data_IF_215905812429
#
_entry.id   IF_215905812429
#
_cell.length_a   1.000
_cell.length_b   1.000
_cell.length_c   1.000
_cell.angle_alpha   90.00
_cell.angle_beta   90.00
_cell.angle_gamma   90.00
#
_symmetry.space_group_name_H-M   'P 1'
#
loop_
_entity.id
_entity.type
_entity.pdbx_description
1 polymer ?
#
# COMPACT_ATOMS: atom_id res chain seq x y z
N UNK A 1 14.23 -17.34 22.07
CA UNK A 1 15.24 -18.18 21.42
C UNK A 1 15.21 -17.63 19.96
N UNK A 2 15.62 -16.19 19.72
CA UNK A 2 15.30 -16.11 18.17
C UNK A 2 16.51 -15.20 17.55
N UNK A 3 17.63 -15.28 17.67
CA UNK A 3 18.82 -14.64 17.25
C UNK A 3 20.16 -15.48 17.62
N UNK A 4 20.95 -16.50 16.69
CA UNK A 4 22.11 -15.83 16.29
C UNK A 4 21.63 -15.70 14.83
N UNK A 5 22.33 -15.18 13.82
CA UNK A 5 23.42 -15.11 13.23
C UNK A 5 23.76 -13.98 12.86
N UNK A 6 24.53 -12.96 12.84
CA UNK A 6 25.34 -11.91 12.22
C UNK A 6 26.94 -12.43 11.96
N UNK A 7 26.77 -13.64 12.34
CA UNK A 7 28.43 -14.61 12.27
C UNK A 7 28.42 -15.36 10.67
N UNK A 8 28.00 -14.89 9.51
CA UNK A 8 28.44 -15.50 8.35
C UNK A 8 28.63 -14.61 7.17
N UNK A 9 29.17 -14.76 6.80
CA UNK A 9 30.44 -13.71 5.32
C UNK A 9 31.11 -15.43 4.85
N UNK A 10 30.30 -15.59 4.04
CA UNK A 10 30.92 -16.27 2.54
C UNK A 10 30.32 -17.58 2.24
N UNK A 11 29.04 -17.56 1.78
CA UNK A 11 29.10 -18.71 1.11
C UNK A 11 27.70 -18.29 0.37
N UNK A 12 27.65 -18.36 -1.52
CA UNK A 12 26.63 -17.58 -2.18
C UNK A 12 25.43 -18.04 -2.60
N UNK A 13 24.49 -17.29 -2.64
CA UNK A 13 23.18 -17.49 -2.62
C UNK A 13 22.61 -18.96 -2.81
N UNK A 14 22.80 -19.14 -1.61
CA UNK A 14 22.07 -20.46 -0.80
C UNK A 14 20.63 -20.08 -0.10
N UNK A 15 19.92 -19.50 -1.42
CA UNK A 15 18.04 -19.26 -0.62
C UNK A 15 17.21 -20.37 -0.33
N UNK A 16 17.75 -20.43 1.21
CA UNK A 16 16.75 -21.50 1.88
C UNK A 16 15.13 -21.02 1.59
N UNK A 17 14.84 -22.14 0.65
CA UNK A 17 13.52 -21.98 -0.30
C UNK A 17 12.56 -21.26 1.25
N UNK A 18 12.91 -21.61 1.99
CA UNK A 18 11.60 -21.31 3.66
C UNK A 18 11.67 -19.81 3.56
N UNK A 19 13.15 -19.23 3.76
CA UNK A 19 13.04 -17.58 3.88
C UNK A 19 12.85 -16.64 3.04
N UNK A 20 12.84 -17.51 1.57
CA UNK A 20 12.88 -17.00 0.07
C UNK A 20 11.05 -16.75 0.81
N UNK A 21 10.42 -17.55 0.59
CA UNK A 21 8.48 -17.70 1.16
C UNK A 21 8.66 -16.59 1.95
N UNK A 22 9.00 -16.81 3.24
CA UNK A 22 8.61 -15.81 4.52
C UNK A 22 9.01 -14.35 4.05
N UNK A 23 10.12 -13.87 3.36
CA UNK A 23 10.42 -12.41 2.65
C UNK A 23 9.39 -12.11 1.40
N UNK A 24 9.13 -13.19 0.78
CA UNK A 24 7.96 -12.99 -0.36
C UNK A 24 6.39 -12.56 0.72
N UNK A 25 6.12 -13.45 1.40
CA UNK A 25 4.97 -13.11 2.43
C UNK A 25 4.86 -11.71 3.02
N UNK A 26 6.03 -11.69 3.94
CA UNK A 26 6.27 -10.46 4.52
C UNK A 26 6.18 -9.03 3.59
N UNK A 27 6.78 -8.92 2.42
CA UNK A 27 6.73 -7.69 1.67
C UNK A 27 5.40 -7.75 0.67
N UNK A 28 4.51 -9.16 0.85
CA UNK A 28 3.64 -8.91 -0.25
C UNK A 28 2.42 -8.95 0.72
N UNK A 29 1.97 -8.81 1.84
CA UNK A 29 1.25 -8.70 2.84
C UNK A 29 0.49 -7.52 2.94
N UNK A 30 1.78 -6.16 3.97
CA UNK A 30 1.26 -4.84 3.60
C UNK A 30 0.38 -4.30 2.23
N UNK A 31 0.99 -4.20 1.36
CA UNK A 31 0.24 -3.61 -0.21
C UNK A 31 -1.13 -4.48 -0.63
N UNK A 32 -1.39 -6.01 -0.06
CA UNK A 32 -2.61 -6.26 0.10
C UNK A 32 -3.34 -5.78 1.10
N UNK A 33 -2.80 -5.38 2.26
CA UNK A 33 -3.99 -4.63 3.65
C UNK A 33 -3.96 -3.84 3.19
N UNK A 34 -3.73 -2.76 2.52
CA UNK A 34 -3.83 -1.25 2.11
C UNK A 34 -4.62 -1.71 0.53
N UNK A 35 -4.40 -2.52 -0.08
CA UNK A 35 -5.85 -2.97 -1.24
C UNK A 35 -6.68 -3.19 -0.61
N UNK A 36 -6.93 -4.09 0.34
CA UNK A 36 -8.58 -4.55 1.22
C UNK A 36 -9.04 -3.17 1.83
N UNK A 37 -8.30 -2.47 2.56
CA UNK A 37 -8.55 -1.16 3.21
C UNK A 37 -9.14 -0.35 2.06
N UNK A 38 -8.39 0.22 1.06
CA UNK A 38 -8.99 0.97 -0.02
C UNK A 38 -9.86 0.21 -0.43
N UNK A 39 -10.38 -0.84 -1.19
CA UNK A 39 -11.26 -1.79 -1.79
C UNK A 39 -12.84 -1.13 -0.50
N UNK A 40 -12.58 -1.11 0.68
CA UNK A 40 -13.80 -0.72 1.66
C UNK A 40 -14.52 1.03 1.08
N UNK A 41 -13.17 1.51 0.53
CA UNK A 41 -13.98 3.16 0.63
C UNK A 41 -14.34 3.00 -1.08
N UNK A 42 -14.15 2.38 -2.06
CA UNK A 42 -14.32 2.68 -3.42
C UNK A 42 -14.51 1.27 -4.12
N UNK A 43 -15.73 0.93 -4.80
CA UNK A 43 -15.85 0.38 -5.88
C UNK A 43 -14.62 0.13 -6.95
N UNK A 44 -14.01 -1.17 -6.94
CA UNK A 44 -13.03 -1.30 -7.82
C UNK A 44 -13.24 -1.48 -9.17
N UNK A 45 -13.37 -0.81 -10.54
CA UNK A 45 -13.79 -1.55 -11.78
C UNK A 45 -12.50 -2.94 -12.35
N UNK A 46 -13.71 -3.81 -12.59
CA UNK A 46 -12.57 -5.01 -12.54
C UNK A 46 -11.14 -4.70 -13.29
N UNK A 47 -10.30 -4.70 -13.22
CA UNK A 47 -9.05 -4.44 -13.72
C UNK A 47 -8.04 -5.76 -14.17
N UNK A 48 -7.30 -5.97 -14.76
CA UNK A 48 -6.46 -7.39 -15.33
C UNK A 48 -5.53 -7.64 -14.52
N UNK A 49 -5.62 -9.12 -14.03
CA UNK A 49 -4.42 -9.33 -12.69
C UNK A 49 -3.07 -8.82 -12.78
N UNK A 50 -2.47 -8.64 -13.88
CA UNK A 50 -1.01 -7.78 -14.18
C UNK A 50 -1.12 -6.77 -13.39
N UNK A 51 -2.43 -5.77 -12.98
CA UNK A 51 -2.57 -4.70 -13.12
C UNK A 51 -2.23 -4.05 -11.56
N UNK A 52 -3.16 -5.73 -11.07
CA UNK A 52 -3.57 -5.99 -9.83
C UNK A 52 -2.43 -5.81 -9.07
N UNK A 53 -1.39 -7.35 -9.69
CA UNK A 53 -0.40 -7.27 -9.07
C UNK A 53 0.45 -6.38 -8.71
N UNK A 54 0.95 -5.34 -9.88
CA UNK A 54 1.73 -4.25 -9.62
C UNK A 54 1.22 -3.52 -8.86
N UNK A 55 -0.01 -2.76 -8.67
CA UNK A 55 -0.88 -2.18 -7.62
C UNK A 55 -0.15 -3.02 -6.22
N UNK A 56 -0.11 -3.93 -6.02
CA UNK A 56 -0.21 -4.41 -4.59
C UNK A 56 1.53 -4.20 -4.25
N UNK A 57 2.02 -4.61 -5.38
CA UNK A 57 3.72 -4.14 -4.85
C UNK A 57 4.14 -3.02 -4.95
N UNK A 58 2.84 -1.96 -5.66
CA UNK A 58 3.77 -0.31 -5.54
C UNK A 58 2.81 0.02 -3.94
N UNK A 59 1.95 -0.37 -3.39
CA UNK A 59 1.67 -0.17 -2.29
C UNK A 59 2.48 -0.88 -1.24
N UNK A 60 3.06 -2.01 -1.19
CA UNK A 60 4.07 -2.31 0.00
C UNK A 60 5.19 -1.48 -0.38
N UNK A 61 5.97 -1.40 -1.41
CA UNK A 61 6.78 -0.26 -1.63
C UNK A 61 6.86 1.11 -0.76
N UNK A 62 5.40 1.87 -0.86
CA UNK A 62 5.14 2.77 -0.42
C UNK A 62 4.99 2.69 1.00
N UNK A 63 4.27 1.19 1.53
CA UNK A 63 4.53 1.20 3.19
C UNK A 63 6.14 1.20 4.13
N UNK A 64 6.79 0.59 2.65
CA UNK A 64 8.09 0.75 3.34
C UNK A 64 9.46 1.62 3.19
N UNK A 65 8.62 3.03 2.75
CA UNK A 65 9.50 3.93 2.37
C UNK A 65 9.96 5.14 4.11
N UNK A 66 8.72 5.32 4.54
CA UNK A 66 8.80 6.08 5.53
C UNK A 66 9.29 4.95 6.71
N UNK A 67 9.81 3.72 6.50
CA UNK A 67 10.17 2.95 7.53
C UNK A 67 11.84 2.70 7.30
N UNK A 68 12.34 2.99 6.12
CA UNK A 68 13.86 2.94 6.15
C UNK A 68 14.47 4.03 6.28
N UNK A 69 13.42 5.23 6.54
CA UNK A 69 14.09 6.59 6.71
C UNK A 69 13.92 6.42 8.87
N UNK A 70 13.09 6.00 9.47
CA UNK A 70 13.13 5.55 10.61
C UNK A 70 14.30 4.89 10.93
N UNK A 71 14.78 4.06 10.49
CA UNK A 71 15.39 2.66 10.24
C UNK A 71 17.17 3.25 10.21
N UNK A 72 17.12 4.00 9.43
CA UNK A 72 18.68 4.76 9.45
C UNK A 72 18.47 5.59 10.66
N UNK A 73 17.76 6.39 11.10
CA UNK A 73 17.56 7.27 11.72
C UNK A 73 17.96 6.73 13.77
N UNK A 74 17.61 5.44 13.75
CA UNK A 74 17.60 4.53 14.97
C UNK A 74 18.96 3.56 14.98
N UNK A 75 19.31 3.60 13.90
CA UNK A 75 20.93 2.33 13.44
C UNK A 75 21.41 2.72 14.46
N UNK A 76 22.32 3.83 14.94
CA UNK A 76 23.45 4.22 15.73
C UNK A 76 22.73 3.97 17.39
N UNK A 77 21.73 3.52 17.89
CA UNK A 77 20.58 3.61 19.56
C UNK A 77 21.32 2.11 19.47
N UNK A 78 21.35 1.46 20.83
CA UNK A 78 21.20 0.37 21.38
C UNK A 78 20.07 0.18 22.27
N UNK A 79 18.92 0.68 21.19
CA UNK A 79 17.58 0.28 21.31
C UNK A 79 17.38 -0.78 20.46
N UNK A 80 17.87 -0.64 19.24
CA UNK A 80 17.45 -1.72 18.35
C UNK A 80 18.54 -3.66 18.54
N UNK A 81 19.51 -3.44 19.83
CA UNK A 81 19.98 -4.66 19.93
C UNK A 81 18.25 -5.14 21.07
N UNK A 82 17.75 -4.30 21.30
CA UNK A 82 16.63 -5.50 22.33
C UNK A 82 15.50 -6.52 20.83
N UNK A 83 15.60 -7.42 21.26
CA UNK A 83 14.79 -8.31 20.05
C UNK A 83 13.26 -8.42 20.65
N UNK A 84 12.62 -7.90 21.55
CA UNK A 84 11.21 -7.75 21.55
C UNK A 84 11.09 -6.94 21.08
N UNK A 85 11.63 -5.78 21.33
CA UNK A 85 11.20 -4.38 20.64
C UNK A 85 11.20 -4.08 19.06
N UNK A 86 11.98 -5.03 18.50
CA UNK A 86 12.31 -5.66 17.27
C UNK A 86 11.06 -6.11 16.45
N UNK A 87 10.90 -7.02 17.29
CA UNK A 87 9.33 -8.01 16.46
C UNK A 87 8.66 -7.26 17.05
N UNK A 88 8.36 -6.06 17.90
CA UNK A 88 6.95 -5.73 17.66
C UNK A 88 7.04 -4.28 16.83
N UNK A 89 7.91 -4.07 16.44
CA UNK A 89 8.00 -3.23 15.58
C UNK A 89 7.68 -3.37 13.97
N UNK A 90 8.31 -5.31 13.94
CA UNK A 90 7.95 -5.76 12.32
C UNK A 90 6.47 -6.08 12.13
N UNK A 91 5.76 -5.74 13.95
CA UNK A 91 3.83 -6.45 13.78
C UNK A 91 3.44 -4.96 13.26
N UNK A 92 4.20 -3.63 13.88
CA UNK A 92 3.52 -2.24 13.63
C UNK A 92 3.69 -2.27 11.88
N UNK A 93 4.60 -2.68 11.66
CA UNK A 93 5.17 -2.43 10.08
C UNK A 93 4.47 -2.95 8.79
N UNK A 94 4.18 -4.24 9.35
CA UNK A 94 3.36 -4.92 8.26
C UNK A 94 1.92 -5.25 8.37
N UNK A 95 1.58 -4.77 9.85
CA UNK A 95 -0.10 -4.88 10.06
C UNK A 95 -0.94 -3.64 9.73
N UNK A 96 0.14 -2.61 10.81
CA UNK A 96 -0.52 -1.47 11.86
C UNK A 96 -0.10 -0.23 10.47
N UNK A 97 0.50 -0.10 10.00
CA UNK A 97 1.19 0.80 9.04
C UNK A 97 0.22 0.95 7.93
N UNK A 98 0.14 -0.48 6.85
CA UNK A 98 -0.62 -0.37 5.94
C UNK A 98 -2.15 0.24 5.95
N UNK A 99 -2.68 -0.21 7.40
CA UNK A 99 -3.68 0.17 7.63
C UNK A 99 -4.39 1.49 7.97
N UNK A 100 -3.00 2.13 8.10
CA UNK A 100 -2.88 3.89 8.45
C UNK A 100 -2.98 4.42 7.04
N UNK A 101 -1.87 3.76 6.05
CA UNK A 101 -1.65 4.80 5.09
C UNK A 101 -2.89 4.37 4.42
N UNK A 102 -3.85 2.99 3.82
CA UNK A 102 -5.01 2.93 3.36
C UNK A 102 -6.13 3.76 3.81
N UNK A 103 -6.05 4.07 5.26
CA UNK A 103 -6.87 4.79 5.74
C UNK A 103 -6.93 6.26 4.80
N UNK A 104 -5.87 6.64 5.26
CA UNK A 104 -5.22 8.05 4.51
C UNK A 104 -5.69 8.25 3.14
N UNK A 105 -5.08 7.53 2.61
CA UNK A 105 -5.19 7.36 1.06
C UNK A 105 -6.67 7.31 0.70
N UNK A 106 -6.99 6.47 1.21
CA UNK A 106 -9.14 6.30 1.07
C UNK A 106 -9.76 7.45 1.48
N UNK A 107 -9.28 8.08 2.41
CA UNK A 107 -9.59 9.50 3.01
C UNK A 107 -10.19 10.53 2.11
N UNK A 108 -8.01 10.73 1.31
CA UNK A 108 -7.60 11.72 0.51
C UNK A 108 -8.25 11.33 -0.77
N UNK A 109 -8.90 10.46 -1.31
CA UNK A 109 -9.13 10.14 -2.56
C UNK A 109 -10.72 10.95 -2.48
N UNK A 110 -11.51 10.24 -1.15
CA UNK A 110 -12.56 11.15 -0.39
C UNK A 110 -12.96 12.33 -1.08
N UNK A 111 -12.14 13.16 -0.61
CA UNK A 111 -12.11 14.54 -0.51
C UNK A 111 -11.50 15.41 -1.41
N UNK A 112 -11.86 14.39 -2.87
CA UNK A 112 -10.64 14.70 -3.68
C UNK A 112 -9.75 15.42 -4.17
N UNK A 113 -8.96 15.21 -2.95
CA UNK A 113 -7.53 15.86 -2.60
C UNK A 113 -7.06 15.80 -3.95
N UNK A 114 -6.88 14.91 -4.45
CA UNK A 114 -5.85 14.42 -5.33
C UNK A 114 -6.33 15.23 -6.45
N UNK A 115 -8.18 15.42 -7.28
CA UNK A 115 -8.24 16.24 -7.81
C UNK A 115 -8.49 17.80 -7.60
N UNK A 116 -7.96 18.15 -6.33
CA UNK A 116 -7.86 19.47 -5.91
C UNK A 116 -6.33 20.07 -6.30
N UNK A 117 -5.54 19.32 -5.83
CA UNK A 117 -4.12 19.32 -6.08
C UNK A 117 -3.39 19.42 -7.30
N UNK A 118 -4.03 17.88 -8.44
CA UNK A 118 -4.40 17.81 -9.80
C UNK A 118 -4.50 19.62 -10.37
N UNK A 119 -5.55 19.79 -10.14
CA UNK A 119 -6.52 21.08 -10.67
C UNK A 119 -5.59 22.44 -10.73
N UNK A 120 -5.05 22.10 -9.37
CA UNK A 120 -3.92 23.44 -8.97
C UNK A 120 -2.88 22.79 -9.56
N UNK A 121 -2.34 22.01 -9.94
CA UNK A 121 -1.03 21.79 -11.08
C UNK A 121 -1.64 22.14 -12.66
N UNK A 122 -2.48 22.57 -12.94
CA UNK A 122 -3.47 22.67 -14.30
C UNK A 122 -3.77 21.49 -15.29
N UNK A 123 -3.68 19.88 -14.17
CA UNK A 123 -4.12 19.10 -14.94
C UNK A 123 -5.74 18.72 -14.97
N UNK A 124 -6.11 18.94 -15.84
CA UNK A 124 -7.71 18.02 -15.84
C UNK A 124 -7.96 16.82 -15.73
N UNK A 125 -8.01 16.61 -14.68
CA UNK A 125 -8.45 14.81 -14.29
C UNK A 125 -9.54 14.87 -14.72
N UNK A 126 -9.71 13.62 -15.68
CA UNK A 126 -11.02 12.83 -15.87
C UNK A 126 -11.76 12.68 -15.25
N UNK A 127 -12.29 12.39 -14.45
CA UNK A 127 -12.85 12.04 -12.84
C UNK A 127 -13.93 10.97 -13.34
N UNK A 128 -12.99 9.52 -12.74
CA UNK A 128 -13.87 8.72 -13.14
C UNK A 128 -15.32 8.79 -12.22
N UNK A 129 -15.49 8.90 -11.50
CA UNK A 129 -17.04 9.22 -11.04
C UNK A 129 -18.15 10.12 -11.88
N UNK A 130 -19.62 9.36 -12.27
CA UNK A 130 -20.53 10.21 -13.20
C UNK A 130 -20.65 11.83 -12.12
N UNK A 131 -20.55 12.72 -13.22
CA UNK A 131 -21.48 14.22 -12.29
C UNK A 131 -22.54 14.11 -12.35
N UNK A 132 -23.01 14.51 -11.32
CA UNK A 132 -24.59 14.88 -11.28
C UNK A 132 -25.86 14.65 -12.59
N UNK A 133 -25.27 15.27 -13.71
CA UNK A 133 -25.87 15.52 -14.84
C UNK A 133 -25.47 13.94 -15.70
N UNK A 134 -24.46 13.03 -15.35
CA UNK A 134 -24.46 11.92 -16.85
C UNK A 134 -26.04 11.30 -16.56
N UNK A 135 -26.07 11.59 -14.92
CA UNK A 135 -27.35 10.26 -14.10
C UNK A 135 -28.56 10.97 -15.19
N UNK A 136 -28.71 12.52 -14.94
CA UNK A 136 -30.53 13.12 -15.88
C UNK A 136 -30.31 12.96 -17.34
N UNK A 137 -28.77 12.76 -17.65
CA UNK A 137 -28.58 12.58 -19.16
C UNK A 137 -29.10 11.07 -19.32
N UNK A 138 -28.74 9.83 -18.52
CA UNK A 138 -29.09 8.62 -18.80
C UNK A 138 -30.34 8.47 -18.35
N UNK A 139 -31.27 9.16 -17.40
CA UNK A 139 -32.44 9.19 -17.08
C UNK A 139 -33.31 9.80 -18.48
N UNK A 140 -33.09 10.93 -18.76
CA UNK A 140 -33.51 11.37 -19.94
C UNK A 140 -33.45 9.74 -21.68
N UNK A 141 -32.33 9.65 -21.43
CA UNK A 141 -32.07 8.65 -22.71
C UNK A 141 -33.29 7.42 -22.40
N UNK A 142 -33.73 6.62 -21.26
CA UNK A 142 -34.29 5.96 -21.04
C UNK A 142 -35.60 5.93 -21.22
N UNK A 143 -36.18 7.70 -20.71
CA UNK A 143 -37.09 8.09 -21.52
C UNK A 143 -37.59 8.49 -23.15
N UNK A 144 -36.65 8.67 -23.83
CA UNK A 144 -36.53 8.47 -25.46
C UNK A 144 -36.94 7.58 -25.82
N UNK A 145 -36.67 6.55 -25.66
CA UNK A 145 -36.64 4.87 -26.46
C UNK A 145 -35.22 4.68 -27.22
N UNK A 146 -34.42 5.28 -27.11
CA UNK A 146 -32.88 4.89 -27.77
C UNK A 146 -32.01 4.53 -27.04
#
# INVERSE_FOLDING_TARGET
MFFPIIAQSSSGLTFNTFNAVIYTVCFLVPGFVIDLTLSRFFYKKSEQVTLILLRFLTFSCLNYIPWIFVYLLLWDRSILANPSFLAFAFIIIIFISPIIVGLILGYANQKQLLERGLSGLGFKTITGFPSAWDYSLVALRNLSGC
#
